data_IF_538118795061
#
_entry.id   IF_538118795061
#
_cell.length_a   1.000
_cell.length_b   1.000
_cell.length_c   1.000
_cell.angle_alpha   90.00
_cell.angle_beta   90.00
_cell.angle_gamma   90.00
#
_symmetry.space_group_name_H-M   'P 1'
#
loop_
_entity.id
_entity.type
_entity.pdbx_description
1 polymer ?
#
# COMPACT_ATOMS: atom_id res chain seq x y z
N UNK A 1 20.21 -20.21 33.33
CA UNK A 1 19.03 -20.23 32.41
C UNK A 1 18.66 -18.83 32.13
N UNK A 2 18.70 -17.55 32.66
CA UNK A 2 17.82 -16.35 32.12
C UNK A 2 18.95 -15.73 32.03
N UNK A 3 19.51 -15.66 31.71
CA UNK A 3 20.91 -14.71 31.01
C UNK A 3 20.66 -14.84 29.38
N UNK A 4 20.82 -16.44 29.09
CA UNK A 4 21.55 -16.82 28.05
C UNK A 4 20.21 -16.61 26.65
N UNK A 5 18.67 -16.80 27.45
CA UNK A 5 17.90 -16.42 27.00
C UNK A 5 17.46 -15.06 26.85
N UNK A 6 17.95 -13.74 27.87
CA UNK A 6 18.10 -12.71 27.16
C UNK A 6 19.02 -12.29 26.41
N UNK A 7 20.29 -12.59 26.38
CA UNK A 7 20.96 -12.75 24.81
C UNK A 7 20.43 -13.30 24.11
N UNK A 8 20.03 -14.61 23.69
CA UNK A 8 19.49 -14.59 22.56
C UNK A 8 18.14 -13.66 22.08
N UNK A 9 17.20 -13.08 22.70
CA UNK A 9 16.48 -12.57 22.43
C UNK A 9 16.77 -10.92 21.81
N UNK A 10 18.10 -10.38 22.58
CA UNK A 10 18.42 -9.57 22.22
C UNK A 10 18.76 -9.50 20.70
N UNK A 11 19.99 -10.69 20.50
CA UNK A 11 20.60 -11.17 19.25
C UNK A 11 18.71 -11.03 18.00
N UNK A 12 17.94 -11.84 18.43
CA UNK A 12 16.79 -12.15 17.78
C UNK A 12 16.52 -10.46 17.21
N UNK A 13 15.96 -9.79 18.00
CA UNK A 13 16.13 -8.25 17.76
C UNK A 13 17.11 -7.35 17.08
N UNK A 14 17.84 -7.55 17.36
CA UNK A 14 19.00 -7.27 16.42
C UNK A 14 19.08 -7.66 14.84
N UNK A 15 18.77 -8.73 14.94
CA UNK A 15 18.77 -9.43 13.40
C UNK A 15 17.30 -8.85 12.67
N UNK A 16 16.37 -8.85 13.55
CA UNK A 16 15.21 -8.08 12.57
C UNK A 16 15.29 -6.72 12.54
N UNK A 17 15.57 -6.17 13.45
CA UNK A 17 16.40 -4.28 13.27
C UNK A 17 17.00 -4.36 11.60
N UNK A 18 18.23 -5.20 11.86
CA UNK A 18 19.12 -5.29 10.26
C UNK A 18 18.18 -5.67 9.29
N UNK A 19 17.55 -6.58 9.41
CA UNK A 19 16.47 -7.00 8.03
C UNK A 19 15.39 -6.24 7.62
N UNK A 20 14.83 -5.26 8.86
CA UNK A 20 13.98 -4.23 8.18
C UNK A 20 14.86 -2.95 7.42
N UNK A 21 15.56 -3.30 8.17
CA UNK A 21 16.89 -1.63 7.45
C UNK A 21 17.50 -2.23 5.85
N UNK A 22 17.68 -3.83 6.10
CA UNK A 22 17.84 -4.04 4.78
C UNK A 22 16.68 -3.73 3.35
N UNK A 23 15.57 -4.38 4.01
CA UNK A 23 14.71 -3.96 3.35
C UNK A 23 13.82 -2.94 2.64
N UNK A 24 13.98 -1.82 3.65
CA UNK A 24 13.75 -0.30 3.38
C UNK A 24 14.82 0.17 2.69
N UNK A 25 16.06 -0.07 2.84
CA UNK A 25 16.75 0.35 2.01
C UNK A 25 16.68 -0.17 0.46
N UNK A 26 15.85 -1.42 0.15
CA UNK A 26 15.76 -1.81 -1.51
C UNK A 26 14.50 -1.54 -2.00
N UNK A 27 13.71 -1.23 -0.76
CA UNK A 27 11.96 -0.11 -0.87
C UNK A 27 12.16 0.85 -1.53
N UNK A 28 13.24 1.97 -0.65
CA UNK A 28 13.47 3.26 -0.80
C UNK A 28 14.55 3.59 -2.52
N UNK A 29 15.14 2.38 -2.16
CA UNK A 29 15.90 2.42 -4.06
C UNK A 29 14.96 2.44 -4.97
N UNK A 30 13.91 1.62 -4.83
CA UNK A 30 13.19 1.33 -5.93
C UNK A 30 12.06 2.03 -6.36
N UNK A 31 11.89 3.11 -5.61
CA UNK A 31 10.81 4.18 -5.18
C UNK A 31 12.02 5.30 -5.71
N UNK A 32 13.16 5.64 -5.76
CA UNK A 32 13.97 6.85 -6.11
C UNK A 32 14.06 6.64 -7.59
N UNK A 33 14.38 5.07 -8.14
CA UNK A 33 14.51 4.87 -9.72
C UNK A 33 13.03 5.37 -10.27
N UNK A 34 12.20 4.62 -9.57
CA UNK A 34 11.04 5.13 -10.47
C UNK A 34 10.65 6.69 -10.37
N UNK A 35 11.25 7.40 -9.64
CA UNK A 35 11.21 9.09 -9.88
C UNK A 35 12.03 9.53 -11.11
N UNK A 36 13.02 8.87 -11.75
CA UNK A 36 13.59 9.11 -12.72
C UNK A 36 13.21 8.28 -14.16
N UNK A 37 13.27 7.12 -13.92
CA UNK A 37 12.82 6.12 -15.04
C UNK A 37 11.23 5.37 -14.98
N UNK A 38 10.75 5.09 -16.06
CA UNK A 38 9.85 3.99 -16.27
C UNK A 38 9.80 2.79 -15.19
N UNK A 39 8.81 2.23 -14.82
CA UNK A 39 9.00 1.40 -13.77
C UNK A 39 9.80 0.11 -14.64
N UNK A 40 8.70 -0.11 -16.22
CA UNK A 40 9.50 -1.43 -16.81
C UNK A 40 10.69 -1.44 -17.30
N UNK A 41 11.34 -0.02 -17.24
CA UNK A 41 13.20 -0.26 -17.76
C UNK A 41 13.66 -0.73 -15.91
N UNK A 42 13.41 -0.15 -15.17
CA UNK A 42 14.15 -0.30 -13.71
C UNK A 42 14.54 -2.12 -14.15
N UNK A 43 15.76 -2.52 -13.41
CA UNK A 43 16.22 -3.71 -13.30
C UNK A 43 16.04 -4.32 -12.26
N UNK A 44 16.13 -5.79 -12.18
CA UNK A 44 16.86 -5.77 -10.65
C UNK A 44 18.37 -5.32 -10.02
N UNK A 45 18.99 -5.62 -10.77
CA UNK A 45 20.60 -4.64 -10.84
C UNK A 45 20.50 -3.70 -10.50
N UNK A 46 19.43 -2.46 -10.82
CA UNK A 46 20.29 -1.19 -10.45
C UNK A 46 19.60 -1.03 -9.16
N UNK A 47 18.35 -1.61 -8.69
CA UNK A 47 17.82 -1.57 -7.39
C UNK A 47 19.14 -2.07 -6.57
N UNK A 48 19.65 -3.36 -6.98
CA UNK A 48 20.56 -3.51 -5.84
C UNK A 48 22.16 -2.89 -5.67
N UNK A 49 22.25 -1.96 -6.87
CA UNK A 49 23.19 -1.00 -6.91
C UNK A 49 22.81 -0.15 -6.30
N UNK A 50 21.84 0.53 -6.36
CA UNK A 50 21.00 1.75 -5.54
C UNK A 50 21.16 1.61 -4.35
N UNK A 51 20.52 0.42 -3.92
CA UNK A 51 20.22 0.27 -2.32
C UNK A 51 21.52 -0.46 -1.65
N UNK A 52 22.59 -0.21 -2.86
CA UNK A 52 24.05 -0.96 -1.65
C UNK A 52 24.38 -2.29 -1.44
N UNK A 53 23.21 -3.17 -1.99
CA UNK A 53 22.75 -4.42 -1.32
C UNK A 53 23.69 -5.24 -2.01
N UNK A 54 23.98 -6.81 -1.53
CA UNK A 54 25.09 -7.89 -1.99
C UNK A 54 23.69 -8.40 -2.92
N UNK A 55 24.08 -8.87 -4.56
CA UNK A 55 23.46 -9.35 -5.24
C UNK A 55 22.58 -11.05 -4.31
N UNK A 56 23.26 -11.78 -3.88
CA UNK A 56 22.99 -12.98 -2.72
C UNK A 56 22.04 -12.56 -1.50
N UNK A 57 22.14 -11.52 -0.74
CA UNK A 57 21.05 -11.09 -0.19
C UNK A 57 19.86 -10.48 -0.67
N UNK A 58 19.95 -9.96 -1.41
CA UNK A 58 18.64 -9.02 -2.67
C UNK A 58 17.94 -10.78 -2.80
N UNK A 59 18.47 -11.35 -3.41
CA UNK A 59 17.45 -12.90 -4.24
C UNK A 59 16.99 -13.29 -2.99
N UNK A 60 17.55 -13.50 -1.73
CA UNK A 60 17.27 -14.28 -0.34
C UNK A 60 15.75 -13.78 -0.12
N UNK A 61 15.21 -12.45 -0.46
CA UNK A 61 14.82 -11.78 0.39
C UNK A 61 13.51 -11.77 -0.82
N UNK A 62 13.47 -11.05 -1.98
CA UNK A 62 12.76 -10.22 -3.15
C UNK A 62 13.60 -11.65 -4.57
N UNK A 63 12.55 -11.78 -5.18
CA UNK A 63 12.65 -12.45 -6.31
C UNK A 63 12.95 -11.85 -7.61
N UNK A 64 12.08 -10.42 -7.57
CA UNK A 64 11.63 -9.89 -8.90
C UNK A 64 11.16 -8.31 -7.55
N UNK A 65 11.51 -7.50 -9.00
CA UNK A 65 11.14 -5.68 -8.71
C UNK A 65 9.57 -5.62 -8.04
N UNK A 66 8.72 -6.73 -8.81
CA UNK A 66 6.90 -6.45 -8.38
C UNK A 66 6.76 -7.06 -6.68
N UNK A 67 7.98 -7.55 -6.71
CA UNK A 67 7.94 -8.47 -4.72
C UNK A 67 8.01 -7.00 -3.72
N UNK A 68 9.13 -6.29 -4.30
CA UNK A 68 8.95 -5.54 -3.56
C UNK A 68 8.09 -3.72 -3.36
N UNK A 69 7.47 -3.97 -4.79
CA UNK A 69 6.37 -3.30 -4.73
C UNK A 69 4.85 -3.50 -4.24
N UNK A 70 4.61 -4.95 -4.14
CA UNK A 70 3.69 -5.42 -3.05
C UNK A 70 4.18 -5.08 -1.78
N UNK A 71 5.41 -5.29 -1.70
CA UNK A 71 6.16 -5.38 0.08
C UNK A 71 5.57 -4.14 0.26
N UNK A 72 5.64 -3.06 -0.34
CA UNK A 72 5.91 -1.66 -0.28
C UNK A 72 4.26 -0.62 -0.09
N UNK A 73 3.56 -1.77 -0.57
CA UNK A 73 2.22 -1.41 -0.74
C UNK A 73 1.23 -1.56 0.33
N UNK A 74 1.53 -3.31 0.75
CA UNK A 74 1.49 -4.17 2.04
C UNK A 74 1.69 -3.22 3.41
N UNK A 75 3.28 -2.97 3.39
CA UNK A 75 3.40 -2.22 4.52
C UNK A 75 2.82 -0.92 4.73
N UNK A 76 2.22 0.11 3.76
CA UNK A 76 1.94 0.66 4.05
C UNK A 76 0.10 0.92 4.00
N UNK A 77 -0.32 -0.31 3.75
CA UNK A 77 -2.20 -0.63 4.07
C UNK A 77 -1.87 -1.78 5.88
N UNK A 78 -0.76 -1.80 6.06
CA UNK A 78 -0.70 -2.57 7.59
C UNK A 78 -1.51 -1.49 8.68
N UNK A 79 -1.68 -0.41 8.03
CA UNK A 79 -2.36 0.72 9.15
C UNK A 79 -3.82 1.14 8.81
N UNK A 80 -4.27 0.37 8.12
CA UNK A 80 -5.54 0.24 7.86
C UNK A 80 -6.31 -0.86 8.09
N UNK A 81 -5.58 -1.93 8.74
CA UNK A 81 -6.07 -2.94 9.39
C UNK A 81 -6.56 -2.50 10.81
N UNK A 82 -5.71 -1.98 11.56
CA UNK A 82 -5.57 -1.10 12.64
C UNK A 82 -6.78 -0.49 13.17
N UNK A 83 -7.53 0.15 12.08
CA UNK A 83 -8.28 1.43 12.04
C UNK A 83 -9.90 0.71 11.37
N UNK A 84 -9.71 -0.30 11.43
CA UNK A 84 -11.22 -0.51 10.88
C UNK A 84 -12.57 -0.46 11.74
N UNK A 85 -13.37 0.56 11.44
CA UNK A 85 -14.55 0.88 12.48
C UNK A 85 -15.45 0.50 11.87
N UNK A 86 -16.97 0.38 12.34
CA UNK A 86 -18.49 0.08 12.03
C UNK A 86 -18.55 1.12 11.21
N UNK A 87 -18.13 2.32 11.26
CA UNK A 87 -18.88 3.65 10.76
C UNK A 87 -17.57 3.36 9.45
N UNK A 88 -18.39 3.37 8.50
CA UNK A 88 -18.29 3.65 7.08
C UNK A 88 -17.54 4.92 6.32
N UNK A 89 -18.30 5.98 6.94
CA UNK A 89 -17.29 7.46 6.62
C UNK A 89 -16.30 7.98 7.28
N UNK A 90 -16.08 7.06 8.96
CA UNK A 90 -14.58 6.97 9.19
C UNK A 90 -13.63 6.14 8.54
N UNK A 91 -14.18 5.50 8.02
CA UNK A 91 -13.32 4.54 7.31
C UNK A 91 -12.70 5.53 5.73
N UNK A 92 -13.45 5.91 5.19
CA UNK A 92 -13.44 6.95 4.19
C UNK A 92 -12.52 7.71 3.90
N UNK A 93 -12.64 8.55 5.07
CA UNK A 93 -12.25 9.56 6.11
C UNK A 93 -10.00 9.09 6.28
N UNK A 94 -10.66 8.15 6.95
CA UNK A 94 -9.02 7.63 7.03
C UNK A 94 -8.30 7.75 5.77
N UNK A 95 -8.85 6.25 4.62
CA UNK A 95 -8.39 6.56 3.66
C UNK A 95 -7.72 7.37 3.07
N UNK A 96 -8.64 8.42 2.73
CA UNK A 96 -7.70 9.56 2.09
C UNK A 96 -7.12 10.57 2.34
N UNK A 97 -7.07 10.46 4.01
CA UNK A 97 -6.32 10.71 4.77
C UNK A 97 -4.38 10.30 5.01
N UNK A 98 -5.07 9.26 4.63
CA UNK A 98 -4.22 8.17 4.42
C UNK A 98 -3.35 8.46 3.04
N UNK A 99 -3.96 8.82 2.20
CA UNK A 99 -3.44 8.93 0.53
C UNK A 99 -2.96 10.30 0.30
N UNK A 100 -3.21 11.28 1.08
CA UNK A 100 -2.63 12.52 1.35
C UNK A 100 -1.12 12.60 1.94
N UNK A 101 -1.24 11.87 2.74
CA UNK A 101 -0.20 11.87 3.69
C UNK A 101 1.38 10.85 2.98
N UNK A 102 0.46 9.96 2.04
CA UNK A 102 1.13 9.29 1.35
C UNK A 102 1.27 10.05 0.04
N UNK A 103 0.89 11.40 -0.02
CA UNK A 103 0.57 11.66 -1.91
C UNK A 103 1.44 11.25 -2.70
N UNK A 104 2.84 11.53 -2.84
CA UNK A 104 3.97 11.38 -3.33
C UNK A 104 4.17 9.39 -4.22
N UNK A 105 4.14 8.74 -3.13
CA UNK A 105 4.03 7.64 -3.28
C UNK A 105 2.52 7.03 -4.29
N UNK A 106 1.43 7.35 -4.18
CA UNK A 106 0.60 7.28 -4.79
C UNK A 106 0.38 7.90 -6.80
N UNK A 107 0.84 8.99 -6.22
CA UNK A 107 1.27 9.90 -7.43
C UNK A 107 2.33 9.07 -8.55
N UNK A 108 3.52 8.56 -7.61
CA UNK A 108 3.95 7.94 -8.27
C UNK A 108 3.85 6.14 -8.97
N UNK A 109 2.53 5.46 -8.13
CA UNK A 109 2.02 4.45 -8.90
C UNK A 109 1.06 4.89 -10.38
N UNK A 110 0.65 5.79 -9.77
CA UNK A 110 -0.32 6.42 -10.79
C UNK A 110 0.46 7.02 -12.45
N UNK A 111 1.61 7.49 -12.16
CA UNK A 111 2.46 7.92 -12.93
C UNK A 111 2.83 6.77 -13.94
N UNK A 112 3.49 5.87 -13.52
CA UNK A 112 4.08 4.39 -13.85
C UNK A 112 3.10 3.34 -13.98
N UNK A 113 1.38 3.84 -14.10
CA UNK A 113 0.67 2.35 -14.49
C UNK A 113 0.69 1.04 -13.64
N UNK A 114 0.77 1.59 -12.12
CA UNK A 114 0.76 0.42 -11.17
C UNK A 114 -0.22 0.30 -9.89
N UNK A 115 -1.16 1.27 -10.62
CA UNK A 115 -2.05 1.17 -9.10
C UNK A 115 -3.30 -0.18 -9.70
N UNK A 116 -2.62 -0.93 -10.32
CA UNK A 116 -3.86 -1.97 -10.67
C UNK A 116 -3.05 -3.20 -9.17
N UNK A 117 -1.78 -2.89 -9.01
CA UNK A 117 -1.41 -3.64 -7.66
C UNK A 117 -2.36 -3.31 -6.56
N UNK A 118 -2.61 -2.26 -6.17
CA UNK A 118 -3.13 -1.78 -4.99
C UNK A 118 -4.63 -2.26 -5.10
N UNK A 119 -5.06 -2.63 -6.36
CA UNK A 119 -6.61 -3.68 -6.65
C UNK A 119 -6.40 -5.20 -5.72
N UNK A 120 -5.08 -5.49 -6.75
CA UNK A 120 -4.82 -6.93 -6.49
C UNK A 120 -5.02 -6.97 -5.09
N UNK A 121 -3.85 -6.46 -4.25
CA UNK A 121 -3.88 -6.43 -2.79
C UNK A 121 -5.31 -6.29 -1.88
N UNK A 122 -5.95 -5.31 -2.71
CA UNK A 122 -7.15 -4.97 -1.52
C UNK A 122 -7.89 -6.68 -2.09
N UNK A 123 -7.81 -7.34 -2.94
CA UNK A 123 -8.56 -8.56 -3.70
C UNK A 123 -8.20 -9.54 -3.11
N UNK A 124 -6.84 -9.66 -2.30
CA UNK A 124 -6.08 -10.88 -2.08
C UNK A 124 -6.09 -11.72 -0.86
N UNK A 125 -7.51 -10.12 0.12
CA UNK A 125 -7.60 -10.54 1.54
C UNK A 125 -8.30 -11.84 1.58
N UNK A 126 -8.29 -12.84 2.38
CA UNK A 126 -8.79 -14.11 2.54
C UNK A 126 -10.91 -13.84 3.32
N UNK A 127 -11.38 -13.67 2.80
CA UNK A 127 -12.77 -13.40 3.49
C UNK A 127 -13.26 -14.29 3.08
N UNK A 128 -14.04 -14.31 4.04
CA UNK A 128 -15.50 -16.11 3.41
C UNK A 128 -16.55 -16.06 2.28
N UNK A 129 -16.80 -16.55 1.88
CA UNK A 129 -17.27 -16.87 0.58
C UNK A 129 -18.53 -16.05 0.35
N UNK A 130 -19.50 -15.88 1.58
CA UNK A 130 -20.68 -15.21 1.49
C UNK A 130 -20.06 -13.82 1.28
N UNK A 131 -19.54 -12.93 1.91
CA UNK A 131 -19.22 -11.82 2.14
C UNK A 131 -17.93 -11.05 0.77
N UNK A 132 -17.76 -12.42 0.38
CA UNK A 132 -16.66 -11.73 -0.83
C UNK A 132 -17.32 -10.69 -1.90
N UNK A 133 -18.49 -10.96 -2.50
CA UNK A 133 -19.36 -9.71 -3.15
C UNK A 133 -19.30 -9.03 -3.05
N UNK A 134 -19.88 -8.42 -1.67
CA UNK A 134 -19.63 -7.19 -1.18
C UNK A 134 -18.29 -6.71 -0.86
N UNK A 135 -17.37 -7.20 -0.16
CA UNK A 135 -16.37 -6.82 -0.49
C UNK A 135 -15.61 -6.48 -1.74
N UNK A 136 -15.74 -7.06 -3.34
CA UNK A 136 -15.01 -7.07 -3.78
C UNK A 136 -15.81 -5.72 -4.40
N UNK A 137 -17.05 -5.19 -4.36
CA UNK A 137 -18.00 -3.87 -4.27
C UNK A 137 -17.58 -3.01 -3.71
N UNK A 138 -17.17 -3.25 -2.49
CA UNK A 138 -16.43 -1.97 -2.09
C UNK A 138 -14.79 -1.62 -2.33
N UNK A 139 -13.94 -2.87 -2.18
CA UNK A 139 -12.69 -2.56 -2.78
C UNK A 139 -12.69 -1.63 -4.19
N UNK A 140 -13.59 -1.98 -4.68
CA UNK A 140 -13.97 -1.95 -6.61
C UNK A 140 -14.30 0.04 -6.59
N UNK A 141 -15.23 0.65 -5.52
CA UNK A 141 -15.64 1.99 -4.88
C UNK A 141 -14.45 2.72 -4.24
N UNK A 142 -13.62 2.18 -3.30
CA UNK A 142 -12.82 2.88 -2.69
C UNK A 142 -10.84 2.65 -4.17
N UNK A 143 -11.69 1.74 -4.99
CA UNK A 143 -10.16 1.69 -5.70
C UNK A 143 -10.85 2.91 -6.53
N UNK A 144 -11.58 2.71 -7.21
CA UNK A 144 -11.71 3.54 -8.42
C UNK A 144 -11.76 5.09 -8.04
N UNK A 145 -12.64 5.65 -6.49
CA UNK A 145 -12.50 6.75 -5.83
C UNK A 145 -11.41 6.93 -5.99
N UNK A 146 -10.97 6.80 -4.94
CA UNK A 146 -9.22 7.07 -4.83
C UNK A 146 -8.38 6.96 -5.82
N UNK A 147 -7.96 6.22 -7.14
CA UNK A 147 -7.03 6.42 -7.87
C UNK A 147 -7.42 8.03 -8.77
N UNK A 148 -9.01 7.97 -9.08
CA UNK A 148 -9.48 9.10 -9.74
C UNK A 148 -8.81 10.09 -9.20
N UNK A 149 -8.81 10.82 -7.80
CA UNK A 149 -9.04 11.56 -6.93
C UNK A 149 -7.40 11.71 -6.96
N UNK A 150 -6.53 10.88 -6.93
CA UNK A 150 -4.73 10.97 -7.18
C UNK A 150 -4.72 11.28 -8.89
N UNK A 151 -5.29 10.45 -9.95
CA UNK A 151 -5.62 11.18 -11.05
C UNK A 151 -5.75 12.88 -11.83
N UNK A 152 -6.38 13.42 -10.61
CA UNK A 152 -6.88 14.47 -10.76
C UNK A 152 -5.70 15.35 -10.61
N UNK A 153 -4.72 15.30 -9.62
CA UNK A 153 -3.78 15.63 -9.08
C UNK A 153 -4.23 16.16 -7.48
N UNK A 154 -5.86 15.39 -6.80
CA UNK A 154 -5.63 15.68 -5.62
C UNK A 154 -6.32 17.38 -5.40
N UNK A 155 -6.85 17.70 -5.92
CA UNK A 155 -7.11 18.94 -6.56
C UNK A 155 -8.53 19.51 -5.42
N UNK A 156 -9.12 18.41 -5.08
CA UNK A 156 -10.12 18.65 -3.55
C UNK A 156 -9.36 18.40 -2.82
N UNK A 157 -9.95 19.01 -1.59
CA UNK A 157 -9.60 18.35 -0.12
C UNK A 157 -9.85 17.20 0.35
N UNK A 158 -9.71 16.70 1.12
CA UNK A 158 -10.39 15.61 2.41
C UNK A 158 -11.72 15.95 1.98
N UNK A 159 -12.47 17.44 3.20
CA UNK A 159 -13.71 17.26 3.70
C UNK A 159 -14.01 17.65 2.17
N UNK A 160 -13.83 17.74 1.00
CA UNK A 160 -14.58 18.07 -0.50
C UNK A 160 -14.75 16.69 -0.63
N UNK A 161 -14.17 15.66 -0.52
CA UNK A 161 -14.32 13.97 -1.31
C UNK A 161 -14.84 13.61 -0.10
N UNK A 162 -15.20 13.88 0.76
CA UNK A 162 -16.28 13.60 2.13
C UNK A 162 -17.58 13.62 1.57
N UNK A 163 -17.34 15.05 1.26
CA UNK A 163 -18.88 15.49 1.35
C UNK A 163 -19.52 15.04 -0.17
N UNK A 164 -18.45 14.71 -1.49
CA UNK A 164 -19.01 13.99 -2.11
C UNK A 164 -19.10 12.27 -2.12
N UNK A 165 -18.58 11.42 -1.04
CA UNK A 165 -18.82 10.02 -0.84
C UNK A 165 -20.25 10.23 -0.17
N UNK A 166 -20.81 11.41 1.02
CA UNK A 166 -21.91 10.77 1.55
C UNK A 166 -22.74 11.42 0.66
N UNK A 167 -22.82 12.22 -0.26
CA UNK A 167 -23.90 12.36 -1.15
C UNK A 167 -23.79 11.28 -2.28
N UNK A 168 -22.75 10.37 -2.84
CA UNK A 168 -22.83 9.33 -3.49
C UNK A 168 -23.87 8.46 -2.87
N UNK A 169 -23.46 7.65 -1.80
CA UNK A 169 -23.67 6.97 -1.10
C UNK A 169 -25.24 6.97 -0.41
N UNK A 170 -25.62 8.19 -0.10
CA UNK A 170 -27.19 8.37 -0.29
C UNK A 170 -28.05 8.05 -1.22
N UNK A 171 -27.13 8.84 -2.61
CA UNK A 171 -27.85 8.69 -3.97
C UNK A 171 -27.80 7.00 -4.49
N UNK A 172 -26.89 6.53 -4.02
CA UNK A 172 -27.10 4.68 -4.37
C UNK A 172 -28.20 4.15 -3.39
N UNK A 173 -28.35 4.43 -2.14
CA UNK A 173 -28.80 4.02 -0.82
C UNK A 173 -30.60 4.24 -1.93
N UNK A 174 -30.69 5.21 -2.33
CA UNK A 174 -32.04 5.26 -2.45
C UNK A 174 -32.37 5.28 -3.91
N UNK A 175 -31.84 4.95 -4.43
CA UNK A 175 -32.02 4.29 -6.11
C UNK A 175 -32.01 2.31 -6.08
N UNK A 176 -31.21 1.83 -4.77
CA UNK A 176 -31.67 0.56 -4.94
C UNK A 176 -32.70 -0.19 -3.48
N UNK A 177 -33.13 0.67 -2.99
CA UNK A 177 -34.34 0.61 -2.18
C UNK A 177 -35.38 1.13 -3.02
N UNK A 178 -35.99 1.07 -4.53
CA UNK A 178 -36.76 1.16 -4.75
C UNK A 178 -36.88 -0.32 -5.88
#
# INVERSE_FOLDING_TARGET
MRFAQSQKAALEESNKKSHERFCEDIRQALLDLMETADYDQIKNTDIIIKAGVSRSAFYRTYYQKSDILIDIIQNRASDFTEHDTSDVYQNWEYIFRHIESNKHFYQLLVKNGLTGFILDQLNSQSIPEEDRTEQLLWNGMIYNTCVNWVKDGMKKSVDDMMDHIKNALSSISQKVGK
#
